data_IF_288074937448
#
_entry.id   IF_288074937448
#
_cell.length_a   1.000
_cell.length_b   1.000
_cell.length_c   1.000
_cell.angle_alpha   90.00
_cell.angle_beta   90.00
_cell.angle_gamma   90.00
#
_symmetry.space_group_name_H-M   'P 1'
#
loop_
_entity.id
_entity.type
_entity.pdbx_description
1 polymer ?
#
# COMPACT_ATOMS: atom_id res chain seq x y z
N UNK A 1 11.66 9.87 44.06
CA UNK A 1 10.96 8.18 43.93
C UNK A 1 12.42 7.50 45.36
N UNK A 2 11.62 6.64 45.77
CA UNK A 2 12.46 5.32 45.76
C UNK A 2 12.73 4.46 45.26
N UNK A 3 13.84 3.69 45.59
CA UNK A 3 14.47 2.55 44.96
C UNK A 3 13.62 1.00 45.12
N UNK A 4 13.19 0.59 44.58
CA UNK A 4 12.60 -0.45 44.52
C UNK A 4 13.13 -2.11 44.90
N UNK A 5 14.27 -1.99 44.99
CA UNK A 5 15.03 -2.73 45.91
C UNK A 5 15.61 -2.89 47.42
N UNK A 6 15.94 -1.55 47.59
CA UNK A 6 16.96 -1.49 48.68
C UNK A 6 15.88 -0.38 49.52
N UNK A 7 15.05 0.11 48.96
CA UNK A 7 14.09 1.65 49.62
C UNK A 7 14.68 2.80 50.04
N UNK A 8 15.74 2.72 49.15
CA UNK A 8 16.84 4.79 49.59
C UNK A 8 15.83 5.32 48.88
N UNK A 9 15.99 6.74 48.88
CA UNK A 9 15.91 7.93 48.55
C UNK A 9 16.18 7.88 47.24
N UNK A 10 15.70 7.95 45.79
CA UNK A 10 16.41 8.52 44.96
C UNK A 10 16.03 9.42 44.19
N UNK A 11 16.74 10.11 42.83
CA UNK A 11 16.52 11.29 42.01
C UNK A 11 15.58 10.58 41.29
N UNK A 12 14.86 11.62 40.85
CA UNK A 12 14.01 11.05 39.66
C UNK A 12 15.38 11.21 38.09
N UNK A 13 16.23 11.84 38.43
CA UNK A 13 17.20 12.00 37.38
C UNK A 13 18.54 10.53 37.40
N UNK A 14 18.98 10.00 38.60
CA UNK A 14 19.20 9.13 38.42
C UNK A 14 19.58 7.88 37.58
N UNK A 15 20.50 7.58 37.23
CA UNK A 15 20.58 6.18 36.55
C UNK A 15 20.52 4.93 37.09
N UNK A 16 21.46 4.97 38.18
CA UNK A 16 21.44 3.87 38.98
C UNK A 16 21.27 4.53 40.48
N UNK A 17 21.14 3.73 41.46
CA UNK A 17 20.65 3.48 43.13
C UNK A 17 22.39 3.54 43.52
N UNK A 18 22.47 4.74 44.21
CA UNK A 18 23.77 5.22 44.64
C UNK A 18 24.54 4.60 46.01
N UNK A 19 23.41 3.63 46.43
CA UNK A 19 23.48 2.77 48.10
C UNK A 19 23.57 1.05 47.32
N UNK A 20 22.70 0.90 46.59
CA UNK A 20 23.20 -0.70 46.14
C UNK A 20 23.09 -0.83 44.97
N UNK A 21 23.27 0.07 43.88
CA UNK A 21 23.99 0.09 42.56
C UNK A 21 23.12 -0.97 41.28
N UNK A 22 21.42 -0.63 42.20
CA UNK A 22 20.26 -1.15 41.28
C UNK A 22 20.28 -0.20 39.76
N UNK A 23 19.88 -0.34 38.86
CA UNK A 23 19.83 0.63 37.57
C UNK A 23 18.52 0.93 37.64
N UNK A 24 18.04 2.04 37.74
CA UNK A 24 16.41 3.06 37.93
C UNK A 24 16.17 3.32 36.46
N UNK A 25 15.17 2.26 35.71
CA UNK A 25 14.78 2.18 34.37
C UNK A 25 14.17 3.77 34.38
N UNK A 26 14.65 4.39 33.59
CA UNK A 26 14.47 6.11 32.73
C UNK A 26 13.44 5.32 32.32
N UNK A 27 11.66 5.96 32.90
CA UNK A 27 10.93 6.38 31.91
C UNK A 27 11.21 7.34 31.00
N UNK A 28 11.84 7.35 29.87
CA UNK A 28 12.19 8.14 29.17
C UNK A 28 10.71 8.03 28.69
N UNK A 29 10.05 8.83 28.33
CA UNK A 29 8.99 8.85 28.08
C UNK A 29 9.18 9.08 26.48
N UNK A 30 9.10 7.97 25.80
CA UNK A 30 9.78 7.78 24.17
C UNK A 30 8.58 8.73 23.93
N UNK A 31 8.41 10.30 23.81
CA UNK A 31 7.47 10.87 22.87
C UNK A 31 6.83 10.31 21.51
N UNK A 32 5.43 9.55 21.48
CA UNK A 32 5.42 9.13 21.09
C UNK A 32 5.02 9.70 19.60
N UNK A 33 5.97 9.13 18.43
CA UNK A 33 5.83 10.01 17.22
C UNK A 33 4.73 10.45 16.99
N UNK A 34 4.73 11.88 16.39
CA UNK A 34 3.43 12.51 16.37
C UNK A 34 2.22 11.29 15.29
N UNK A 35 1.38 10.77 16.11
CA UNK A 35 0.12 9.72 15.19
C UNK A 35 0.39 10.38 13.49
N UNK A 36 0.79 9.90 12.83
CA UNK A 36 0.22 10.04 11.59
C UNK A 36 -0.74 10.96 11.52
N UNK A 37 -1.78 11.84 11.39
CA UNK A 37 -2.74 11.83 10.73
C UNK A 37 -2.62 11.19 9.76
N UNK A 38 -3.84 10.25 9.39
CA UNK A 38 -4.19 9.52 8.31
C UNK A 38 -5.61 10.42 7.85
N UNK A 39 -5.18 10.47 6.74
CA UNK A 39 -6.05 11.68 5.90
C UNK A 39 -7.02 10.45 5.40
N UNK A 40 -8.78 10.47 6.34
CA UNK A 40 -10.00 9.71 5.79
C UNK A 40 -9.75 9.04 4.60
N UNK A 41 -9.22 9.75 3.35
CA UNK A 41 -8.89 9.12 2.04
C UNK A 41 -7.61 8.05 2.14
N UNK A 42 -6.71 8.06 2.86
CA UNK A 42 -5.82 7.23 2.67
C UNK A 42 -6.30 6.03 3.92
N UNK A 43 -7.31 6.05 4.78
CA UNK A 43 -7.66 5.09 5.56
C UNK A 43 -8.76 4.75 4.57
N UNK A 44 -9.40 5.17 4.09
CA UNK A 44 -10.68 4.70 3.14
C UNK A 44 -9.57 3.52 2.00
N UNK A 45 -8.75 3.99 1.48
CA UNK A 45 -7.76 3.48 0.48
C UNK A 45 -7.29 2.64 1.18
N UNK A 46 -6.72 2.39 2.23
CA UNK A 46 -6.06 1.38 2.76
C UNK A 46 -7.52 0.07 2.68
N UNK A 47 -8.39 0.56 3.37
CA UNK A 47 -9.59 -0.53 4.22
C UNK A 47 -10.23 -0.88 2.63
N UNK A 48 -10.27 -0.35 1.47
CA UNK A 48 -10.46 -0.66 0.50
C UNK A 48 -9.76 -1.73 -0.08
N UNK A 49 -8.40 -1.44 0.12
CA UNK A 49 -7.39 -2.35 -0.66
C UNK A 49 -7.09 -4.16 0.33
N UNK A 50 -7.55 -3.88 1.77
CA UNK A 50 -7.88 -5.07 2.78
C UNK A 50 -9.22 -5.73 2.47
N UNK A 51 -10.29 -4.71 1.71
CA UNK A 51 -11.08 -5.82 1.18
C UNK A 51 -10.99 -6.49 -0.18
N UNK A 52 -10.65 -5.52 -0.40
CA UNK A 52 -10.20 -6.70 -2.10
C UNK A 52 -8.83 -7.48 -1.58
N UNK A 53 -8.06 -7.80 -1.01
CA UNK A 53 -7.54 -9.15 -0.82
C UNK A 53 -8.35 -10.19 -0.47
N UNK A 54 -9.60 -9.96 0.60
CA UNK A 54 -10.08 -10.92 1.16
C UNK A 54 -10.87 -11.25 0.09
N UNK A 55 -11.15 -10.84 -0.72
CA UNK A 55 -11.84 -11.08 -2.07
C UNK A 55 -11.53 -11.54 -3.18
N UNK A 56 -10.24 -11.57 -3.22
CA UNK A 56 -9.52 -12.36 -4.66
C UNK A 56 -9.59 -13.67 -4.65
N UNK A 57 -10.09 -14.15 -3.66
CA UNK A 57 -10.35 -16.21 -4.18
C UNK A 57 -11.72 -16.21 -3.68
N UNK A 58 -13.19 -15.66 -3.20
CA UNK A 58 -13.93 -15.53 -3.61
C UNK A 58 -14.94 -15.30 -4.17
N UNK A 59 -14.66 -13.72 -4.78
CA UNK A 59 -14.98 -13.17 -5.67
C UNK A 59 -13.99 -12.21 -6.62
N UNK A 60 -13.61 -12.31 -7.33
CA UNK A 60 -12.64 -11.48 -8.05
C UNK A 60 -13.01 -10.29 -8.57
N UNK A 61 -14.68 -10.33 -9.02
CA UNK A 61 -15.44 -8.92 -9.61
C UNK A 61 -14.82 -8.08 -8.66
N UNK A 62 -15.95 -8.32 -6.99
CA UNK A 62 -15.88 -7.55 -6.57
C UNK A 62 -14.77 -7.16 -5.52
N UNK A 63 -13.44 -7.85 -5.80
CA UNK A 63 -12.33 -7.62 -5.70
C UNK A 63 -11.44 -6.59 -6.14
N UNK A 64 -11.57 -6.36 -7.79
CA UNK A 64 -11.28 -5.45 -8.75
C UNK A 64 -12.05 -4.20 -8.22
N UNK A 65 -13.44 -4.23 -7.99
CA UNK A 65 -14.18 -3.15 -7.64
C UNK A 65 -13.62 -2.08 -6.68
N UNK A 66 -13.11 -3.44 -5.47
CA UNK A 66 -12.36 -2.52 -4.27
C UNK A 66 -11.33 -2.03 -4.44
N UNK A 67 -10.45 -2.60 -5.20
CA UNK A 67 -8.91 -1.91 -5.99
C UNK A 67 -9.12 -0.75 -6.64
N UNK A 68 -10.19 -0.73 -7.87
CA UNK A 68 -10.63 0.74 -8.24
C UNK A 68 -11.08 1.51 -7.30
N UNK A 69 -11.67 1.20 -6.23
CA UNK A 69 -11.74 2.13 -5.24
C UNK A 69 -10.98 2.78 -4.46
N UNK A 70 -9.89 2.15 -4.37
CA UNK A 70 -8.97 2.31 -3.25
C UNK A 70 -7.85 3.09 -4.28
N UNK A 71 -7.98 2.76 -5.60
CA UNK A 71 -6.86 3.53 -6.41
C UNK A 71 -7.52 5.31 -6.45
N UNK A 72 -8.65 5.26 -7.02
CA UNK A 72 -9.66 5.97 -7.14
C UNK A 72 -9.33 7.15 -6.03
N UNK A 73 -9.31 6.95 -4.58
CA UNK A 73 -9.24 7.54 -3.26
C UNK A 73 -7.97 8.16 -2.84
N UNK A 74 -7.06 7.16 -3.88
CA UNK A 74 -5.48 7.59 -3.02
C UNK A 74 -5.37 8.72 -4.17
N UNK A 75 -5.99 8.77 -5.72
CA UNK A 75 -5.61 9.82 -6.94
C UNK A 75 -6.41 10.96 -6.35
N UNK A 76 -7.34 10.95 -5.63
CA UNK A 76 -8.34 12.10 -5.08
C UNK A 76 -7.27 12.93 -4.17
N UNK A 77 -6.78 11.90 -3.37
CA UNK A 77 -5.68 12.76 -2.36
C UNK A 77 -4.18 13.10 -2.46
N UNK A 78 -3.71 12.36 -3.93
CA UNK A 78 -2.72 13.15 -5.14
C UNK A 78 -3.07 14.01 -4.96
N UNK A 79 -4.51 14.77 -5.98
CA UNK A 79 -4.69 16.10 -6.84
C UNK A 79 -4.82 17.17 -5.08
N UNK A 80 -5.66 16.75 -4.39
CA UNK A 80 -5.67 17.86 -2.86
C UNK A 80 -4.24 18.01 -2.42
N UNK A 81 -3.46 16.61 -2.25
CA UNK A 81 -2.13 17.29 -1.19
C UNK A 81 -1.05 16.66 -1.88
N UNK A 82 -0.84 17.41 -3.19
CA UNK A 82 0.34 17.46 -4.18
C UNK A 82 1.80 17.16 -3.74
N UNK A 83 1.98 17.60 -2.42
CA UNK A 83 3.47 17.69 -1.58
C UNK A 83 3.87 16.63 -0.78
N UNK A 84 2.45 16.53 -0.29
CA UNK A 84 2.39 15.47 1.05
C UNK A 84 3.03 13.81 0.58
N UNK A 85 3.98 13.43 1.10
CA UNK A 85 4.59 11.60 1.02
C UNK A 85 3.20 11.03 1.17
N UNK A 86 2.41 10.02 -0.05
CA UNK A 86 1.59 9.45 0.27
C UNK A 86 2.15 8.23 0.46
N UNK A 87 1.88 7.69 1.15
CA UNK A 87 1.89 6.69 1.60
C UNK A 87 1.60 5.45 0.76
N UNK A 88 0.47 5.73 -0.03
CA UNK A 88 -0.06 5.12 -1.01
C UNK A 88 0.90 4.17 -2.45
N UNK A 89 1.26 2.89 -1.96
CA UNK A 89 1.98 1.92 -2.98
C UNK A 89 0.92 2.29 -4.79
N UNK A 90 0.46 2.59 -5.46
CA UNK A 90 0.16 2.71 -6.40
C UNK A 90 0.75 1.58 -7.10
N UNK A 91 1.87 1.61 -7.58
CA UNK A 91 2.12 0.30 -8.32
C UNK A 91 1.49 -1.58 -7.69
N UNK A 92 1.74 -1.24 -6.73
CA UNK A 92 1.18 -2.53 -6.02
C UNK A 92 -0.23 -2.81 -6.51
N UNK A 93 -1.42 -1.79 -6.42
CA UNK A 93 -2.74 -1.86 -6.59
C UNK A 93 -2.94 -1.89 -8.10
N UNK A 94 -1.91 -1.24 -8.74
CA UNK A 94 -2.37 -1.94 -10.40
C UNK A 94 -1.77 -3.33 -10.67
N UNK A 95 -0.80 -3.44 -10.19
CA UNK A 95 -0.41 -4.76 -10.48
C UNK A 95 -1.11 -5.85 -9.65
N UNK A 96 -2.24 -5.75 -8.61
CA UNK A 96 -2.69 -6.92 -8.44
C UNK A 96 -4.11 -6.64 -8.80
N UNK A 97 -4.50 -5.35 -9.71
CA UNK A 97 -5.56 -5.08 -10.29
C UNK A 97 -5.71 -5.18 -11.72
N UNK A 98 -4.62 -5.49 -12.20
CA UNK A 98 -4.33 -6.04 -13.76
C UNK A 98 -4.33 -7.59 -13.52
N UNK A 99 -3.45 -8.09 -12.60
CA UNK A 99 -3.47 -9.53 -12.47
C UNK A 99 -4.54 -10.44 -12.13
N UNK A 100 -5.65 -9.70 -11.46
CA UNK A 100 -6.84 -10.12 -11.39
C UNK A 100 -7.77 -10.87 -12.50
N UNK A 101 -7.86 -8.83 -13.33
CA UNK A 101 -8.35 -9.16 -14.77
C UNK A 101 -7.70 -9.93 -16.18
N UNK A 102 -6.42 -10.29 -15.66
CA UNK A 102 -5.46 -11.11 -17.03
C UNK A 102 -6.08 -12.78 -16.39
N UNK A 103 -6.52 -13.22 -14.87
CA UNK A 103 -6.84 -14.36 -14.55
C UNK A 103 -8.27 -14.11 -15.00
N UNK A 104 -9.20 -13.65 -15.05
CA UNK A 104 -10.20 -13.44 -15.71
C UNK A 104 -10.34 -13.48 -17.63
N UNK A 105 -9.36 -13.82 -18.12
CA UNK A 105 -8.93 -13.32 -19.60
C UNK A 105 -9.63 -11.88 -19.88
N UNK A 106 -10.04 -11.13 -18.74
CA UNK A 106 -10.61 -9.58 -19.64
C UNK A 106 -8.98 -8.63 -20.15
N UNK A 107 -8.34 -9.46 -20.98
CA UNK A 107 -7.13 -8.77 -21.51
C UNK A 107 -6.96 -7.40 -21.57
N UNK A 108 -8.42 -6.97 -22.46
CA UNK A 108 -8.51 -5.38 -23.15
C UNK A 108 -8.70 -4.42 -21.86
N UNK A 109 -9.64 -4.98 -20.79
CA UNK A 109 -9.41 -4.11 -19.71
C UNK A 109 -8.77 -3.52 -18.92
N UNK A 110 -7.65 -5.17 -18.62
CA UNK A 110 -6.48 -5.01 -18.22
C UNK A 110 -5.35 -3.83 -18.50
N UNK A 111 -5.30 -3.82 -19.82
CA UNK A 111 -4.56 -2.99 -21.15
C UNK A 111 -4.65 -1.86 -20.22
N UNK A 112 -6.37 -1.44 -20.44
CA UNK A 112 -6.53 -0.12 -20.06
C UNK A 112 -6.19 0.34 -18.67
N UNK A 113 -6.25 -0.62 -18.02
CA UNK A 113 -5.96 -0.11 -16.45
C UNK A 113 -4.41 0.03 -16.57
N UNK A 114 -3.35 -0.74 -17.00
CA UNK A 114 -2.36 -0.17 -17.60
C UNK A 114 -1.59 1.24 -17.89
N UNK A 115 -2.79 1.07 -18.96
CA UNK A 115 -2.46 2.95 -19.53
C UNK A 115 -2.82 3.69 -19.09
N UNK A 116 -3.71 3.87 -18.00
CA UNK A 116 -4.40 4.89 -17.04
C UNK A 116 -3.12 4.89 -15.83
N UNK A 117 -2.16 3.64 -15.58
CA UNK A 117 -1.17 3.85 -14.51
C UNK A 117 -0.01 4.89 -15.53
N UNK A 118 0.19 4.14 -16.69
CA UNK A 118 0.84 5.68 -17.23
C UNK A 118 0.87 6.22 -17.76
N UNK A 119 -0.62 6.84 -17.26
CA UNK A 119 -0.62 8.41 -17.53
C UNK A 119 -0.61 8.97 -16.07
N UNK A 120 -0.07 8.37 -14.90
CA UNK A 120 0.12 8.86 -13.74
C UNK A 120 1.44 9.50 -13.74
N UNK A 121 1.65 11.20 -13.36
CA UNK A 121 2.88 11.62 -12.82
C UNK A 121 3.76 10.55 -12.02
N UNK A 122 5.28 11.01 -12.57
CA UNK A 122 6.57 9.69 -12.48
C UNK A 122 6.53 9.54 -10.98
N UNK A 123 5.90 10.83 -10.28
CA UNK A 123 6.29 10.52 -8.55
C UNK A 123 5.29 9.50 -8.27
N UNK A 124 4.21 9.62 -8.83
CA UNK A 124 2.82 8.27 -8.45
C UNK A 124 3.59 7.06 -9.13
N UNK A 125 3.37 7.12 -10.17
CA UNK A 125 4.25 5.76 -10.82
C UNK A 125 5.63 5.22 -10.32
N UNK A 126 6.51 5.60 -9.47
CA UNK A 126 7.48 5.25 -8.93
C UNK A 126 7.25 5.24 -7.50
N UNK A 127 6.38 5.75 -6.69
CA UNK A 127 6.14 5.19 -5.35
C UNK A 127 6.08 4.35 -4.59
N UNK A 128 6.23 3.01 -5.60
CA UNK A 128 6.40 1.59 -5.14
C UNK A 128 7.86 0.99 -5.17
N UNK A 129 7.54 -0.25 -5.07
CA UNK A 129 8.50 -1.08 -5.44
C UNK A 129 9.00 -1.01 -6.75
N UNK A 130 10.46 -0.81 -6.93
CA UNK A 130 10.75 -1.38 -8.56
C UNK A 130 10.08 -2.66 -9.23
N UNK A 131 10.24 -3.97 -8.38
CA UNK A 131 9.78 -5.21 -8.80
C UNK A 131 7.91 -4.87 -8.91
N UNK A 132 7.12 -4.24 -8.57
CA UNK A 132 5.92 -3.71 -8.61
C UNK A 132 5.69 -2.96 -10.32
N UNK A 133 6.80 -2.05 -10.40
CA UNK A 133 6.62 -1.36 -11.70
C UNK A 133 7.09 -2.09 -12.78
N UNK A 134 8.16 -2.42 -12.08
CA UNK A 134 8.76 -3.98 -13.60
C UNK A 134 7.71 -5.01 -13.83
N UNK A 135 6.73 -5.10 -12.88
CA UNK A 135 6.26 -6.32 -13.50
C UNK A 135 4.39 -6.24 -13.79
N UNK A 136 4.08 -4.78 -14.06
CA UNK A 136 2.97 -4.21 -14.59
C UNK A 136 3.89 -4.07 -16.15
N UNK A 137 5.18 -3.86 -15.90
CA UNK A 137 5.51 -3.37 -17.85
C UNK A 137 5.74 -4.79 -18.27
N UNK A 138 6.42 -5.85 -17.91
CA UNK A 138 6.00 -6.87 -18.25
C UNK A 138 4.57 -7.57 -18.20
N UNK A 139 4.09 -7.28 -17.51
CA UNK A 139 2.33 -8.02 -17.76
C UNK A 139 1.91 -6.89 -19.06
N UNK A 140 1.95 -5.82 -19.14
CA UNK A 140 1.31 -4.93 -20.55
C UNK A 140 1.81 -5.83 -21.83
N UNK A 141 3.32 -6.29 -21.86
CA UNK A 141 3.55 -6.96 -23.10
C UNK A 141 2.96 -8.37 -23.38
N UNK A 142 2.59 -9.24 -22.23
CA UNK A 142 2.22 -10.58 -21.87
C UNK A 142 0.62 -9.83 -22.34
N UNK A 143 -0.31 -9.16 -22.14
CA UNK A 143 -1.30 -8.62 -22.32
C UNK A 143 -1.40 -8.39 -23.62
N UNK A 144 -0.55 -7.85 -24.17
CA UNK A 144 -0.79 -7.56 -25.75
C UNK A 144 -0.90 -8.46 -26.72
N UNK A 145 0.11 -9.28 -26.10
CA UNK A 145 0.22 -10.62 -27.00
C UNK A 145 -1.24 -11.61 -26.63
N UNK A 146 -1.59 -12.28 -25.78
CA UNK A 146 -3.09 -12.26 -25.27
C UNK A 146 -4.02 -11.93 -26.21
N UNK A 147 -4.09 -10.77 -25.61
CA UNK A 147 -5.45 -10.00 -26.72
C UNK A 147 -5.37 -10.04 -28.03
N UNK A 148 -4.03 -9.85 -28.65
CA UNK A 148 -3.85 -10.38 -30.10
C UNK A 148 -4.31 -11.66 -30.73
N UNK A 149 -4.07 -12.65 -29.57
CA UNK A 149 -4.28 -14.34 -29.93
C UNK A 149 -5.71 -14.23 -29.49
N UNK A 150 -6.59 -13.82 -28.69
CA UNK A 150 -7.82 -14.10 -28.72
C UNK A 150 -8.77 -13.14 -29.73
N UNK A 151 -8.04 -12.18 -30.23
CA UNK A 151 -8.96 -11.83 -31.52
C UNK A 151 -8.79 -12.43 -32.78
N UNK A 152 -7.70 -13.06 -32.98
CA UNK A 152 -7.00 -13.86 -34.23
C UNK A 152 -8.17 -15.22 -33.97
N UNK A 153 -8.47 -15.78 -32.82
CA UNK A 153 -9.26 -16.89 -32.44
C UNK A 153 -10.64 -16.48 -32.48
N UNK A 154 -11.05 -15.05 -32.15
CA UNK A 154 -12.60 -14.85 -32.97
C UNK A 154 -12.64 -14.53 -34.07
N UNK A 155 -12.07 -14.02 -34.72
CA UNK A 155 -11.81 -13.94 -35.94
C UNK A 155 -12.13 -15.26 -37.09
N UNK A 156 -10.85 -16.64 -36.96
CA UNK A 156 -11.77 -17.48 -36.74
C UNK A 156 -12.59 -18.63 -36.96
N UNK A 157 -13.19 -17.93 -35.88
CA UNK A 157 -14.58 -18.70 -35.59
C UNK A 157 -15.95 -18.10 -36.42
N UNK A 158 -15.66 -16.99 -37.11
CA UNK A 158 -16.62 -16.13 -37.70
C UNK A 158 -16.38 -16.36 -38.92
#
# INVERSE_FOLDING_TARGET
MFCTICGNPVSESAAFCAKCGHRLAKVTQTAKAPIPVVNDKELQAAANALKAKSLEKSNPEAAISQYRKSIAALRDLSQESPNQPQQGNFPYLFNRLTMLMEKQKKYKKALDETGVYESLPRRQRHAGKKSDITAIDNRKLRLISKQRKLRLADKARK
#
